data_IF_442522815649
#
_entry.id   IF_442522815649
#
_cell.length_a   1.000
_cell.length_b   1.000
_cell.length_c   1.000
_cell.angle_alpha   90.00
_cell.angle_beta   90.00
_cell.angle_gamma   90.00
#
_symmetry.space_group_name_H-M   'P 1'
#
loop_
_entity.id
_entity.type
_entity.pdbx_description
1 polymer ?
#
# COMPACT_ATOMS: atom_id res chain seq x y z
N UNK A 1 8.79 2.52 5.02
CA UNK A 1 7.65 1.68 5.58
C UNK A 1 8.17 0.07 4.90
N UNK A 2 8.37 -0.15 4.08
CA UNK A 2 8.68 -1.60 3.68
C UNK A 2 9.42 -2.62 5.27
N UNK A 3 10.33 -1.82 5.73
CA UNK A 3 11.68 -2.53 6.34
C UNK A 3 11.46 -2.54 7.89
N UNK A 4 10.01 -2.45 8.44
CA UNK A 4 9.76 -2.46 9.83
C UNK A 4 8.53 -2.77 10.42
N UNK A 5 8.84 -4.34 10.32
CA UNK A 5 7.40 -5.31 10.51
C UNK A 5 7.34 -5.45 12.25
N UNK A 6 7.72 -4.81 13.01
CA UNK A 6 7.48 -4.24 14.30
C UNK A 6 6.76 -3.49 14.27
N UNK A 7 7.10 -2.13 13.75
CA UNK A 7 5.74 -1.07 13.21
C UNK A 7 4.39 -1.35 12.68
N UNK A 8 4.49 -2.47 11.65
CA UNK A 8 3.45 -2.98 11.11
C UNK A 8 2.37 -4.02 11.53
N UNK A 9 3.01 -4.71 12.84
CA UNK A 9 2.17 -5.50 13.62
C UNK A 9 2.10 -4.68 14.76
N UNK A 10 2.31 -3.25 15.17
CA UNK A 10 1.84 -2.78 16.41
C UNK A 10 0.57 -1.93 15.81
N UNK A 11 0.84 -1.50 14.28
CA UNK A 11 -0.18 -0.74 13.65
C UNK A 11 -1.58 -1.99 13.66
N UNK A 12 -1.28 -2.89 12.81
CA UNK A 12 -2.25 -3.86 12.93
C UNK A 12 -2.91 -4.25 13.90
N UNK A 13 -2.34 -4.29 15.49
CA UNK A 13 -3.11 -4.37 16.57
C UNK A 13 -3.78 -3.64 16.80
N UNK A 14 -3.27 -2.34 16.61
CA UNK A 14 -4.32 -0.73 16.94
C UNK A 14 -5.55 -0.68 16.06
N UNK A 15 -5.43 -1.45 14.76
CA UNK A 15 -6.42 -0.98 13.99
C UNK A 15 -7.73 -2.13 14.40
N UNK A 16 -6.82 -3.06 14.83
CA UNK A 16 -8.38 -4.58 15.61
C UNK A 16 -8.67 -3.41 16.37
N UNK A 17 -8.42 -3.13 17.91
CA UNK A 17 -8.38 -2.24 18.76
C UNK A 17 -9.80 -1.78 18.22
N UNK A 18 -9.57 -0.57 17.02
CA UNK A 18 -10.71 0.04 16.72
C UNK A 18 -12.09 -0.51 16.09
N UNK A 19 -11.84 -1.86 15.40
CA UNK A 19 -12.85 -2.62 14.95
C UNK A 19 -13.67 -3.32 16.24
N UNK A 20 -12.68 -3.52 17.17
CA UNK A 20 -13.53 -4.47 18.11
C UNK A 20 -14.39 -3.31 19.08
N UNK A 21 -13.81 -2.15 19.05
CA UNK A 21 -14.57 -0.82 19.64
C UNK A 21 -15.70 -0.60 18.40
N UNK A 22 -16.01 -1.15 17.61
CA UNK A 22 -17.62 -1.17 16.81
C UNK A 22 -16.83 0.10 15.83
N UNK A 23 -15.56 0.89 15.68
CA UNK A 23 -15.39 1.48 14.90
C UNK A 23 -15.47 1.27 13.57
N UNK A 24 -15.62 1.99 12.30
CA UNK A 24 -15.53 1.60 11.02
C UNK A 24 -14.10 2.06 10.53
N UNK A 25 -13.25 1.06 9.82
CA UNK A 25 -11.77 1.42 9.50
C UNK A 25 -11.94 0.98 7.91
N UNK A 26 -11.40 1.83 7.43
CA UNK A 26 -11.45 1.27 6.27
C UNK A 26 -9.24 2.23 5.75
N UNK A 27 -9.05 1.55 4.97
CA UNK A 27 -7.41 1.58 4.48
C UNK A 27 -7.46 1.66 3.05
N UNK A 28 -6.63 2.89 3.21
CA UNK A 28 -5.85 3.35 1.96
C UNK A 28 -5.06 3.49 1.55
N UNK A 29 -4.10 2.38 0.46
CA UNK A 29 -2.95 1.85 0.30
C UNK A 29 -2.69 2.37 -1.08
N UNK A 30 -1.69 3.57 -0.68
CA UNK A 30 -1.49 4.70 -2.03
C UNK A 30 -0.24 4.22 -2.75
N UNK A 31 -0.75 4.08 -3.88
CA UNK A 31 0.36 3.43 -4.66
C UNK A 31 0.72 4.11 -5.86
N UNK A 32 1.50 4.44 -6.40
CA UNK A 32 2.08 4.50 -7.90
C UNK A 32 1.96 3.48 -8.73
N UNK A 33 0.67 3.07 -9.23
CA UNK A 33 0.41 2.12 -10.34
C UNK A 33 1.49 1.89 -10.97
N UNK A 34 2.14 2.81 -12.46
CA UNK A 34 3.15 3.27 -12.98
C UNK A 34 4.40 2.59 -12.49
N UNK A 35 5.42 2.91 -11.50
CA UNK A 35 6.49 3.23 -10.91
C UNK A 35 6.43 1.89 -9.93
N UNK A 36 5.12 1.61 -8.89
CA UNK A 36 5.37 0.16 -8.21
C UNK A 36 4.97 -0.86 -8.61
N UNK A 37 3.61 -0.92 -9.34
CA UNK A 37 2.93 -1.86 -9.21
C UNK A 37 3.61 -2.42 -10.71
N UNK A 38 3.83 -1.86 -11.83
CA UNK A 38 4.38 -2.39 -13.66
C UNK A 38 5.58 -2.00 -13.43
N UNK A 39 6.86 -1.40 -12.99
CA UNK A 39 7.77 -1.28 -12.25
C UNK A 39 8.51 -0.58 -13.61
N UNK A 40 7.69 0.42 -14.22
CA UNK A 40 7.94 0.95 -15.52
C UNK A 40 9.13 1.91 -15.32
N UNK A 41 9.98 1.81 -15.28
CA UNK A 41 11.37 2.53 -15.24
C UNK A 41 12.37 2.17 -16.27
N UNK A 42 12.81 3.08 -17.17
CA UNK A 42 13.78 3.40 -18.21
C UNK A 42 14.61 2.38 -18.19
N UNK A 43 15.60 1.27 -18.88
CA UNK A 43 16.55 0.69 -18.52
C UNK A 43 17.96 1.58 -18.71
N UNK A 44 18.27 2.32 -18.00
CA UNK A 44 19.71 2.77 -17.40
C UNK A 44 19.29 3.55 -15.93
N UNK A 45 20.62 3.47 -15.71
CA UNK A 45 21.33 3.66 -14.43
C UNK A 45 19.81 4.86 -13.63
N UNK A 46 19.41 4.26 -12.50
CA UNK A 46 18.69 5.16 -11.88
C UNK A 46 19.24 5.44 -10.36
N UNK A 47 18.91 6.57 -9.32
CA UNK A 47 18.87 6.56 -7.74
C UNK A 47 17.95 6.70 -7.85
N UNK A 48 17.21 5.20 -7.21
CA UNK A 48 16.33 5.18 -6.14
C UNK A 48 16.31 6.23 -4.91
N UNK A 49 15.98 7.12 -4.46
CA UNK A 49 15.77 7.74 -3.21
C UNK A 49 14.81 7.90 -2.40
N UNK A 50 15.07 7.15 -1.09
CA UNK A 50 14.09 6.61 -0.23
C UNK A 50 14.06 8.07 0.38
N UNK A 51 12.46 8.43 0.18
CA UNK A 51 11.55 9.53 0.55
C UNK A 51 11.22 9.97 2.33
N UNK A 52 11.41 9.16 3.12
CA UNK A 52 11.60 8.55 4.76
C UNK A 52 12.80 8.82 5.68
N UNK A 53 14.16 8.26 5.00
CA UNK A 53 15.20 7.88 5.52
C UNK A 53 16.02 9.30 4.55
N UNK A 54 15.90 9.89 3.12
CA UNK A 54 17.41 9.64 1.83
C UNK A 54 18.11 9.52 1.37
N UNK A 55 17.88 7.76 2.00
CA UNK A 55 18.66 6.74 1.41
C UNK A 55 19.14 6.75 -0.04
N UNK A 56 20.26 7.08 -0.54
CA UNK A 56 20.43 6.89 -2.20
C UNK A 56 20.63 5.08 -2.20
N UNK A 57 20.22 4.74 -3.60
CA UNK A 57 20.69 3.44 -4.10
C UNK A 57 20.83 3.25 -5.57
N UNK A 58 21.75 3.43 -6.11
CA UNK A 58 21.94 3.43 -7.68
C UNK A 58 22.55 2.06 -8.42
N UNK A 59 21.09 1.89 -9.08
CA UNK A 59 20.91 0.59 -9.77
C UNK A 59 20.60 0.74 -11.21
N UNK A 60 20.51 -0.41 -11.44
CA UNK A 60 19.89 -0.94 -13.16
C UNK A 60 18.46 -1.05 -12.91
N UNK A 61 17.38 -0.97 -13.25
CA UNK A 61 16.03 -1.29 -12.78
C UNK A 61 15.49 -2.90 -13.36
N UNK A 62 16.89 -3.07 -14.07
CA UNK A 62 16.05 -4.61 -15.26
C UNK A 62 16.71 -5.08 -13.77
N UNK A 63 17.77 -5.65 -13.10
CA UNK A 63 18.23 -6.03 -12.43
C UNK A 63 17.82 -6.17 -11.10
N UNK A 64 16.79 -5.30 -10.92
CA UNK A 64 16.04 -5.21 -9.81
C UNK A 64 14.65 -5.64 -9.72
N UNK A 65 13.92 -5.44 -10.84
CA UNK A 65 12.31 -5.45 -11.35
C UNK A 65 11.48 -6.84 -10.49
N UNK A 66 12.34 -8.28 -11.14
CA UNK A 66 11.96 -9.32 -10.66
C UNK A 66 11.27 -9.47 -9.22
N UNK A 67 12.78 -8.92 -8.62
CA UNK A 67 12.68 -9.09 -7.23
C UNK A 67 11.94 -7.87 -6.49
N UNK A 68 11.59 -6.88 -6.85
CA UNK A 68 10.56 -5.60 -5.99
C UNK A 68 9.79 -6.21 -6.47
N UNK A 69 9.14 -6.90 -7.52
CA UNK A 69 7.68 -7.03 -8.01
C UNK A 69 7.21 -8.32 -7.18
N UNK A 70 8.26 -9.06 -6.79
CA UNK A 70 7.93 -10.40 -6.21
C UNK A 70 7.54 -10.05 -4.45
N UNK A 71 8.57 -9.31 -4.30
CA UNK A 71 8.36 -8.28 -2.34
C UNK A 71 7.21 -7.63 -2.81
N UNK A 72 7.18 -7.13 -3.78
CA UNK A 72 5.91 -5.93 -3.50
C UNK A 72 4.62 -6.48 -3.40
N UNK A 73 4.39 -7.70 -4.29
CA UNK A 73 3.21 -8.72 -4.09
C UNK A 73 2.67 -8.90 -3.18
N UNK A 74 3.92 -9.82 -2.44
CA UNK A 74 3.52 -10.42 -1.77
C UNK A 74 3.83 -9.62 -0.30
N UNK A 75 3.89 -8.74 -0.27
CA UNK A 75 3.68 -7.53 0.59
C UNK A 75 2.15 -7.01 0.66
N UNK A 76 1.32 -6.80 -0.74
CA UNK A 76 0.45 -6.03 -0.74
C UNK A 76 -0.83 -7.30 -0.22
N UNK A 77 -0.65 -8.14 -0.91
CA UNK A 77 -1.07 -9.69 -0.95
C UNK A 77 -1.36 -9.99 0.80
N UNK A 78 -0.14 -9.55 1.82
CA UNK A 78 -0.26 -9.57 3.17
C UNK A 78 -1.53 -9.18 4.00
N UNK A 79 -1.03 -7.44 3.27
CA UNK A 79 -1.88 -6.32 3.32
C UNK A 79 -3.19 -6.60 3.43
N UNK A 80 -3.71 -7.14 2.21
CA UNK A 80 -5.17 -7.23 2.05
C UNK A 80 -5.41 -8.45 2.76
N UNK A 81 -4.39 -9.65 3.04
CA UNK A 81 -5.17 -10.71 3.86
C UNK A 81 -5.43 -10.25 5.46
N UNK A 82 -4.45 -9.35 5.75
CA UNK A 82 -4.52 -9.08 7.31
C UNK A 82 -5.79 -8.09 7.45
N UNK A 83 -6.26 -6.96 6.54
CA UNK A 83 -7.24 -5.92 6.45
C UNK A 83 -8.40 -6.84 6.25
N UNK A 84 -8.54 -8.23 5.64
CA UNK A 84 -9.45 -9.42 5.62
C UNK A 84 -9.89 -9.95 6.90
N UNK A 85 -9.01 -10.14 7.82
CA UNK A 85 -9.20 -10.68 9.29
C UNK A 85 -9.82 -10.28 10.26
N UNK A 86 -9.42 -8.69 9.82
CA UNK A 86 -9.60 -7.96 10.95
C UNK A 86 -11.31 -7.16 10.28
N UNK A 87 -11.80 -7.65 9.55
CA UNK A 87 -12.57 -6.85 8.94
C UNK A 87 -12.76 -5.13 8.27
N UNK A 88 -11.74 -4.84 8.33
CA UNK A 88 -11.21 -3.99 8.05
C UNK A 88 -11.47 -3.60 6.13
N UNK A 89 -11.81 -2.76 5.42
CA UNK A 89 -11.63 -2.60 4.40
C UNK A 89 -10.60 -2.00 3.46
N UNK A 90 -10.01 -2.13 2.81
CA UNK A 90 -8.71 -2.67 2.20
C UNK A 90 -9.22 -1.69 0.58
N UNK A 91 -8.74 -0.72 0.30
CA UNK A 91 -8.66 0.37 -0.87
C UNK A 91 -7.66 0.52 -1.29
N UNK A 92 -7.35 -0.08 -2.49
CA UNK A 92 -5.87 0.52 -3.65
C UNK A 92 -6.23 1.81 -4.08
N UNK A 93 -5.47 2.86 -3.56
CA UNK A 93 -5.71 4.04 -3.97
C UNK A 93 -4.11 4.47 -5.27
N UNK A 94 -4.68 4.35 -6.70
CA UNK A 94 -3.54 4.75 -7.68
C UNK A 94 -3.77 6.79 -7.63
N UNK A 95 -2.69 7.40 -7.48
CA UNK A 95 -2.08 8.30 -7.24
C UNK A 95 -2.64 8.66 -9.12
N UNK A 96 -2.39 7.81 -9.76
CA UNK A 96 -2.40 8.67 -11.25
C UNK A 96 -4.30 8.21 -11.44
N UNK A 97 -4.94 8.03 -10.45
CA UNK A 97 -6.35 7.73 -11.12
C UNK A 97 -7.30 9.07 -10.73
N UNK A 98 -6.67 9.75 -9.84
CA UNK A 98 -7.30 10.63 -9.64
C UNK A 98 -8.01 10.65 -7.71
N UNK A 99 -8.94 11.77 -7.08
CA UNK A 99 -9.65 11.63 -5.58
C UNK A 99 -10.68 10.60 -6.00
N UNK A 100 -11.52 10.70 -7.33
CA UNK A 100 -13.00 10.30 -7.65
C UNK A 100 -13.26 8.78 -7.01
N UNK A 101 -12.19 7.65 -7.09
CA UNK A 101 -12.23 6.30 -7.26
C UNK A 101 -12.15 5.95 -5.61
N UNK A 102 -11.69 7.13 -5.01
CA UNK A 102 -11.45 6.66 -3.31
C UNK A 102 -12.32 7.31 -2.73
N UNK A 103 -12.84 8.41 -3.21
CA UNK A 103 -13.96 8.83 -2.68
C UNK A 103 -15.28 8.02 -2.80
N UNK A 104 -15.60 7.53 -4.04
CA UNK A 104 -16.61 6.66 -4.77
C UNK A 104 -17.02 5.49 -3.53
N UNK A 105 -15.61 4.50 -2.95
CA UNK A 105 -15.87 3.64 -2.82
C UNK A 105 -15.81 4.06 -0.83
N UNK A 106 -15.76 5.06 -0.71
CA UNK A 106 -16.23 5.76 0.70
C UNK A 106 -17.27 5.89 1.05
N UNK A 107 -17.92 6.46 0.19
CA UNK A 107 -19.31 7.02 -0.36
C UNK A 107 -20.58 5.69 -0.12
N UNK A 108 -19.93 4.82 -1.52
CA UNK A 108 -21.16 3.91 -1.27
C UNK A 108 -20.87 2.83 0.04
N UNK A 109 -20.26 2.92 0.63
CA UNK A 109 -19.89 2.29 1.80
C UNK A 109 -20.40 2.75 2.92
N UNK A 110 -21.12 4.32 2.70
CA UNK A 110 -21.72 4.82 3.67
C UNK A 110 -22.83 4.69 3.66
N UNK A 111 -23.39 4.28 2.37
CA UNK A 111 -24.59 4.08 1.93
C UNK A 111 -25.21 2.97 2.01
N UNK A 112 -24.36 1.88 1.96
CA UNK A 112 -24.51 0.72 2.40
C UNK A 112 -24.93 0.37 4.39
N UNK A 113 -24.52 1.45 5.37
CA UNK A 113 -24.87 1.62 6.28
C UNK A 113 -26.36 2.54 7.05
N UNK A 114 -26.91 3.34 5.66
CA UNK A 114 -27.78 4.60 6.00
C UNK A 114 -29.09 3.76 4.74
#
# INVERSE_FOLDING_TARGET
MMDNSEKSEEMFAALQHLRHNKHEVVLFHVVDGKMEQKFDFSNRPHTFVDMESGEEVKVNPADIRDQYLKQYKAFRENLKLKCGQYQIDFVEADIHEGVNPVLLEYLLKRQKLF
#
